data_IF_579688658700
#
_entry.id   IF_579688658700
#
_cell.length_a   1.000
_cell.length_b   1.000
_cell.length_c   1.000
_cell.angle_alpha   90.00
_cell.angle_beta   90.00
_cell.angle_gamma   90.00
#
_symmetry.space_group_name_H-M   'P 1'
#
loop_
_entity.id
_entity.type
_entity.pdbx_description
1 polymer ?
#
# COMPACT_ATOMS: atom_id res chain seq x y z
N UNK A 1 -41.81 -45.03 -33.48
CA UNK A 1 -42.55 -45.57 -32.44
C UNK A 1 -42.66 -44.15 -31.70
N UNK A 2 -42.62 -44.67 -30.42
CA UNK A 2 -43.40 -43.17 -30.20
C UNK A 2 -42.87 -43.28 -28.53
N UNK A 3 -42.94 -41.47 -28.08
CA UNK A 3 -42.81 -41.07 -26.86
C UNK A 3 -41.61 -39.71 -26.72
N UNK A 4 -42.20 -38.59 -26.60
CA UNK A 4 -43.15 -37.99 -25.55
C UNK A 4 -41.69 -36.92 -24.70
N UNK A 5 -42.00 -35.50 -24.36
CA UNK A 5 -41.62 -34.36 -24.31
C UNK A 5 -41.26 -34.13 -23.22
N UNK A 6 -39.66 -33.52 -22.79
CA UNK A 6 -39.75 -32.74 -21.67
C UNK A 6 -39.43 -31.27 -21.81
N UNK A 7 -40.13 -30.28 -21.46
CA UNK A 7 -39.75 -28.72 -21.46
C UNK A 7 -38.15 -28.38 -20.49
N UNK A 8 -37.55 -27.46 -20.92
CA UNK A 8 -36.53 -27.00 -19.55
C UNK A 8 -36.05 -25.55 -20.65
N UNK A 9 -36.60 -24.75 -19.75
CA UNK A 9 -36.33 -23.26 -19.73
C UNK A 9 -34.86 -23.24 -19.38
N UNK A 10 -33.94 -23.02 -19.91
CA UNK A 10 -32.73 -22.13 -19.31
C UNK A 10 -32.43 -20.46 -19.72
N UNK A 11 -32.78 -19.76 -19.05
CA UNK A 11 -32.84 -18.28 -19.28
C UNK A 11 -31.45 -18.31 -19.88
N UNK A 12 -31.64 -16.99 -20.82
CA UNK A 12 -30.25 -16.23 -21.40
C UNK A 12 -30.25 -15.32 -19.90
N UNK A 13 -29.23 -15.80 -19.62
CA UNK A 13 -28.37 -14.19 -18.20
C UNK A 13 -27.78 -13.34 -19.43
N UNK A 14 -29.06 -12.18 -19.25
CA UNK A 14 -28.69 -10.70 -20.49
C UNK A 14 -27.85 -9.94 -19.90
N UNK A 15 -26.38 -10.16 -20.96
CA UNK A 15 -25.58 -9.22 -20.49
C UNK A 15 -25.88 -7.48 -21.20
N UNK A 16 -26.42 -7.07 -19.91
CA UNK A 16 -27.03 -5.59 -20.34
C UNK A 16 -25.84 -4.56 -20.35
N UNK A 17 -25.23 -4.82 -21.62
CA UNK A 17 -24.64 -3.77 -22.44
C UNK A 17 -25.37 -2.51 -23.05
N UNK A 18 -25.46 -1.83 -21.61
CA UNK A 18 -26.44 -0.71 -22.29
C UNK A 18 -25.37 0.52 -22.53
N UNK A 19 -25.46 0.10 -24.17
CA UNK A 19 -24.54 1.20 -25.02
C UNK A 19 -25.90 2.06 -25.57
N UNK A 20 -25.89 3.41 -24.61
CA UNK A 20 -27.01 4.28 -25.23
C UNK A 20 -26.20 5.09 -25.98
N UNK A 21 -26.67 4.55 -27.11
CA UNK A 21 -26.22 5.86 -28.09
C UNK A 21 -27.59 6.51 -28.67
N UNK A 22 -27.52 7.70 -27.62
CA UNK A 22 -28.10 8.77 -27.57
C UNK A 22 -27.88 9.67 -27.86
N UNK A 23 -28.12 10.18 -29.50
CA UNK A 23 -28.17 11.67 -30.18
C UNK A 23 -29.45 12.21 -29.32
N UNK A 24 -28.85 12.92 -28.36
CA UNK A 24 -29.86 14.02 -27.48
C UNK A 24 -28.86 14.74 -26.96
N UNK A 25 -28.33 16.46 -27.83
CA UNK A 25 -27.49 17.41 -26.91
C UNK A 25 -28.51 17.75 -25.80
N UNK A 26 -27.84 17.69 -24.60
CA UNK A 26 -28.51 18.74 -23.50
C UNK A 26 -28.87 17.36 -22.21
N UNK A 27 -29.66 16.51 -22.37
CA UNK A 27 -30.08 16.10 -20.88
C UNK A 27 -28.86 15.20 -20.12
N UNK A 28 -27.93 14.38 -21.27
CA UNK A 28 -26.95 13.54 -20.14
C UNK A 28 -26.14 14.20 -19.41
N UNK A 29 -25.26 15.50 -20.27
CA UNK A 29 -24.30 16.35 -18.89
C UNK A 29 -25.11 16.53 -18.04
N UNK A 30 -26.17 16.92 -18.13
CA UNK A 30 -27.23 17.89 -16.77
C UNK A 30 -27.16 16.23 -15.74
N UNK A 31 -27.07 15.29 -16.04
CA UNK A 31 -27.72 13.80 -15.22
C UNK A 31 -25.98 13.97 -14.24
N UNK A 32 -25.05 13.83 -15.32
CA UNK A 32 -23.92 13.17 -15.20
C UNK A 32 -23.41 14.59 -14.20
N UNK A 33 -23.39 15.44 -14.71
CA UNK A 33 -23.29 16.65 -13.32
C UNK A 33 -23.69 16.97 -12.21
N UNK A 34 -24.80 16.65 -12.01
CA UNK A 34 -25.76 15.96 -10.77
C UNK A 34 -25.07 14.80 -10.07
N UNK A 35 -24.71 13.90 -10.93
CA UNK A 35 -24.47 12.82 -10.16
C UNK A 35 -22.81 12.83 -9.55
N UNK A 36 -22.25 13.68 -10.41
CA UNK A 36 -20.80 14.29 -9.68
C UNK A 36 -20.79 14.88 -8.41
N UNK A 37 -21.92 15.85 -8.83
CA UNK A 37 -22.47 17.12 -7.77
C UNK A 37 -22.56 16.16 -6.40
N UNK A 38 -23.38 15.10 -6.03
CA UNK A 38 -23.78 14.12 -5.47
C UNK A 38 -22.91 13.53 -4.61
N UNK A 39 -21.65 13.00 -5.92
CA UNK A 39 -21.02 12.52 -4.88
C UNK A 39 -19.57 13.23 -4.29
N UNK A 40 -19.88 14.42 -4.39
CA UNK A 40 -18.64 15.15 -4.07
C UNK A 40 -19.34 15.63 -3.02
N UNK A 41 -20.22 15.70 -2.73
CA UNK A 41 -21.23 16.05 -1.56
C UNK A 41 -21.29 15.52 -0.80
N UNK A 42 -20.64 13.90 -1.27
CA UNK A 42 -20.99 12.60 0.20
C UNK A 42 -20.18 12.87 0.69
N UNK A 43 -18.98 12.82 -0.63
CA UNK A 43 -17.01 12.76 -0.02
C UNK A 43 -17.22 13.78 1.55
N UNK A 44 -17.91 15.30 0.89
CA UNK A 44 -17.73 16.28 2.02
C UNK A 44 -18.22 15.79 3.17
N UNK A 45 -19.46 15.88 3.10
CA UNK A 45 -20.12 15.17 4.43
C UNK A 45 -19.37 14.21 5.31
N UNK A 46 -18.94 13.38 4.51
CA UNK A 46 -18.35 11.75 5.45
C UNK A 46 -16.88 12.18 5.81
N UNK A 47 -16.47 13.33 5.20
CA UNK A 47 -14.69 13.40 4.97
C UNK A 47 -14.08 12.23 4.60
N UNK A 48 -14.45 11.91 3.28
CA UNK A 48 -13.82 10.68 2.62
C UNK A 48 -14.32 9.41 3.35
N UNK A 49 -14.88 9.55 4.38
CA UNK A 49 -15.03 8.16 4.90
C UNK A 49 -16.09 7.49 4.73
N UNK A 50 -16.28 7.22 3.07
CA UNK A 50 -17.33 6.23 2.61
C UNK A 50 -16.94 4.92 2.87
N UNK A 51 -17.89 3.50 3.13
CA UNK A 51 -17.53 2.30 3.49
C UNK A 51 -16.97 1.57 1.89
N UNK A 52 -15.46 0.81 2.10
CA UNK A 52 -15.27 0.24 0.78
C UNK A 52 -15.91 -0.85 0.63
N UNK A 53 -16.84 -1.54 1.38
CA UNK A 53 -17.73 -2.42 1.30
C UNK A 53 -18.89 -1.71 0.48
N UNK A 54 -19.66 -0.52 0.05
CA UNK A 54 -20.24 -0.12 -0.78
C UNK A 54 -19.33 0.67 -2.10
N UNK A 55 -18.24 0.51 -2.03
CA UNK A 55 -17.27 0.93 -3.58
C UNK A 55 -16.53 2.36 -3.32
N UNK A 56 -16.96 3.74 -3.08
CA UNK A 56 -17.08 4.56 -2.70
C UNK A 56 -15.45 4.84 -1.54
N UNK A 57 -14.68 5.44 -1.79
CA UNK A 57 -13.92 6.18 -0.45
C UNK A 57 -12.45 6.87 -0.73
N UNK A 58 -12.56 7.46 -0.35
CA UNK A 58 -11.58 9.12 -0.44
C UNK A 58 -10.28 8.71 0.57
N UNK A 59 -9.30 8.74 0.12
CA UNK A 59 -8.04 8.74 0.90
C UNK A 59 -6.80 8.66 0.62
N UNK A 60 -5.92 8.08 1.13
CA UNK A 60 -4.05 8.58 0.77
C UNK A 60 -3.21 7.22 -0.03
N UNK A 61 -2.92 7.17 -1.21
CA UNK A 61 -1.71 5.72 -1.11
C UNK A 61 -1.33 5.55 0.24
N UNK A 62 -1.27 4.23 0.97
CA UNK A 62 -0.64 3.91 1.71
C UNK A 62 0.96 4.26 1.79
N UNK A 63 1.40 4.22 1.11
CA UNK A 63 2.91 3.59 0.29
C UNK A 63 3.13 3.62 -1.16
N UNK A 64 4.00 3.16 -1.55
CA UNK A 64 4.32 3.52 -3.48
C UNK A 64 3.76 2.29 -3.82
N UNK A 65 2.55 2.36 -4.83
CA UNK A 65 2.01 1.50 -5.09
C UNK A 65 2.52 1.11 -6.61
N UNK A 66 3.07 -0.02 -6.82
CA UNK A 66 3.48 -0.61 -8.27
C UNK A 66 2.70 -0.41 -8.98
N UNK A 67 2.66 -0.31 -10.17
CA UNK A 67 1.33 -0.61 -11.67
C UNK A 67 2.48 -0.95 -12.50
N UNK A 68 1.70 -2.09 -13.56
CA UNK A 68 2.26 -1.80 -14.64
C UNK A 68 0.55 -1.72 -16.05
N UNK A 69 0.95 -0.40 -16.53
CA UNK A 69 -0.39 0.17 -17.60
C UNK A 69 -1.21 0.54 -16.59
N UNK A 70 -2.43 0.46 -16.11
CA UNK A 70 -3.22 0.50 -15.16
C UNK A 70 -3.24 0.01 -13.83
N UNK A 71 -2.92 -1.31 -13.95
CA UNK A 71 -3.16 -2.25 -12.81
C UNK A 71 -1.79 -2.37 -11.72
N UNK A 72 -2.84 -2.29 -10.43
CA UNK A 72 -1.95 -2.41 -9.37
C UNK A 72 -2.00 -3.66 -8.53
N UNK A 73 -1.40 -4.83 -8.60
CA UNK A 73 -1.39 -5.88 -7.86
C UNK A 73 -0.94 -5.98 -6.98
N UNK A 74 -1.65 -6.56 -5.90
CA UNK A 74 -1.07 -7.21 -4.58
C UNK A 74 0.11 -7.92 -4.71
N UNK A 75 0.59 -8.08 -5.52
CA UNK A 75 2.28 -8.70 -5.59
C UNK A 75 2.86 -7.93 -6.65
N UNK A 76 2.89 -6.41 -6.45
CA UNK A 76 3.52 -5.38 -7.33
C UNK A 76 5.23 -5.45 -7.43
N UNK A 77 5.78 -5.74 -8.27
CA UNK A 77 6.92 -5.46 -8.55
C UNK A 77 8.08 -4.22 -8.38
N UNK A 78 9.04 -4.70 -8.00
CA UNK A 78 10.10 -3.56 -7.62
C UNK A 78 10.82 -2.22 -8.34
N UNK A 79 10.63 -2.71 -9.66
CA UNK A 79 10.93 -2.56 -11.21
C UNK A 79 9.83 -1.57 -11.45
N UNK A 80 8.81 -1.49 -10.87
CA UNK A 80 7.92 -0.77 -11.79
C UNK A 80 7.85 0.95 -11.39
N UNK A 81 7.15 1.37 -11.94
CA UNK A 81 6.50 2.94 -11.74
C UNK A 81 5.47 2.42 -10.24
N UNK A 82 4.77 3.37 -9.65
CA UNK A 82 4.53 3.39 -8.45
C UNK A 82 3.43 4.81 -8.49
N UNK A 83 2.58 5.12 -7.70
CA UNK A 83 1.77 6.33 -7.26
C UNK A 83 2.21 6.24 -5.79
N UNK A 84 2.55 7.04 -5.71
CA UNK A 84 3.77 7.64 -4.22
C UNK A 84 2.79 7.50 -3.49
N UNK A 85 4.02 7.00 -2.05
CA UNK A 85 2.74 7.16 -1.30
C UNK A 85 2.13 8.48 -0.36
N UNK A 86 1.20 8.87 -0.36
CA UNK A 86 0.27 9.92 0.27
C UNK A 86 -0.16 10.73 -0.83
N UNK A 87 -0.32 10.11 -2.18
CA UNK A 87 -0.76 10.68 -3.19
C UNK A 87 -2.48 10.03 -2.99
N UNK A 88 -3.25 11.40 -3.17
CA UNK A 88 -4.67 11.45 -3.08
C UNK A 88 -5.40 10.14 -3.83
N UNK A 89 -6.00 9.30 -3.31
CA UNK A 89 -6.75 8.30 -3.77
C UNK A 89 -8.22 8.30 -3.91
N UNK A 90 -9.11 8.61 -5.01
CA UNK A 90 -10.73 8.12 -4.93
C UNK A 90 -10.76 6.94 -5.46
N UNK A 91 -10.93 5.83 -4.71
CA UNK A 91 -11.88 4.39 -4.65
C UNK A 91 -13.10 4.40 -5.06
N UNK A 92 -13.35 4.38 -6.18
CA UNK A 92 -15.20 4.48 -7.17
C UNK A 92 -16.00 2.95 -6.70
N UNK A 93 -14.84 2.14 -6.74
CA UNK A 93 -15.94 0.75 -6.64
C UNK A 93 -14.88 -0.20 -6.37
N UNK A 94 -15.53 -1.11 -5.31
CA UNK A 94 -14.94 -2.73 -4.93
C UNK A 94 -15.35 -3.70 -5.23
N UNK A 95 -15.23 -4.31 -6.45
CA UNK A 95 -16.00 -5.83 -7.37
C UNK A 95 -15.14 -7.08 -7.50
N UNK A 96 -15.92 -8.09 -6.71
CA UNK A 96 -15.02 -9.21 -6.99
C UNK A 96 -13.99 -9.42 -6.24
N UNK A 97 -12.73 -9.43 -7.15
CA UNK A 97 -11.23 -9.27 -6.96
C UNK A 97 -10.32 -7.94 -7.44
N UNK A 98 -11.08 -6.85 -7.84
CA UNK A 98 -10.78 -6.01 -8.07
C UNK A 98 -11.41 -4.64 -7.63
N UNK A 99 -10.65 -3.38 -7.26
CA UNK A 99 -11.13 -2.03 -7.33
C UNK A 99 -11.01 -1.33 -8.91
N UNK A 100 -11.79 -0.27 -8.61
CA UNK A 100 -11.37 0.83 -9.95
C UNK A 100 -11.22 1.86 -9.25
N UNK A 101 -10.00 2.26 -9.40
CA UNK A 101 -9.49 3.41 -8.49
C UNK A 101 -8.93 5.14 -9.21
N UNK A 102 -9.07 6.02 -8.87
CA UNK A 102 -8.39 7.30 -9.37
C UNK A 102 -7.25 8.06 -8.48
N UNK A 103 -6.12 8.11 -9.26
CA UNK A 103 -5.00 8.83 -8.39
C UNK A 103 -4.40 9.85 -9.17
N UNK A 104 -4.49 10.76 -8.94
CA UNK A 104 -3.19 11.99 -10.02
C UNK A 104 -3.91 12.43 -11.44
N UNK A 105 -5.63 12.28 -11.08
CA UNK A 105 -6.05 12.79 -12.34
C UNK A 105 -6.27 11.18 -13.33
N UNK A 106 -5.66 9.71 -13.09
CA UNK A 106 -5.85 8.77 -13.77
C UNK A 106 -6.47 7.36 -13.43
N UNK A 107 -6.79 7.05 -14.08
CA UNK A 107 -7.65 5.24 -13.51
C UNK A 107 -6.86 4.34 -13.55
N UNK A 108 -6.83 3.22 -12.22
CA UNK A 108 -6.22 2.74 -12.16
C UNK A 108 -7.18 1.66 -11.66
N UNK A 109 -6.78 0.10 -11.75
CA UNK A 109 -7.30 -1.12 -11.33
C UNK A 109 -6.37 -1.62 -10.28
N UNK A 110 -6.98 -1.98 -9.00
CA UNK A 110 -6.13 -2.79 -8.20
C UNK A 110 -6.69 -4.02 -7.74
N UNK A 111 -6.23 -4.33 -8.05
CA UNK A 111 -5.94 -6.12 -8.67
C UNK A 111 -5.54 -7.04 -7.04
N UNK A 112 -6.65 -7.79 -6.57
CA UNK A 112 -6.04 -8.72 -5.65
C UNK A 112 -6.23 -9.99 -6.27
N UNK A 113 -4.74 -9.75 -6.64
CA UNK A 113 -4.50 -11.45 -7.65
C UNK A 113 -4.00 -12.56 -6.90
N UNK A 114 -3.41 -12.83 -5.81
CA UNK A 114 -2.53 -13.66 -5.11
C UNK A 114 -3.26 -14.04 -3.74
N UNK A 115 -3.40 -12.97 -3.19
CA UNK A 115 -4.13 -13.33 -1.77
C UNK A 115 -5.13 -12.99 -0.88
N UNK A 116 -6.12 -13.50 -2.23
CA UNK A 116 -7.73 -14.05 -2.07
C UNK A 116 -7.90 -15.18 -0.97
N UNK A 117 -6.93 -16.19 -0.61
CA UNK A 117 -7.49 -17.07 0.22
C UNK A 117 -7.17 -16.61 1.46
N UNK A 118 -5.82 -15.40 1.55
CA UNK A 118 -5.66 -15.05 3.10
C UNK A 118 -6.75 -13.41 3.72
N UNK A 119 -6.85 -13.06 3.09
CA UNK A 119 -7.91 -11.77 3.25
C UNK A 119 -8.71 -11.50 1.99
N UNK A 120 -9.91 -10.70 2.19
CA UNK A 120 -10.53 -10.27 1.65
C UNK A 120 -10.58 -9.04 0.74
N UNK A 121 -10.67 -8.79 -0.40
CA UNK A 121 -10.81 -7.58 -1.19
C UNK A 121 -11.15 -6.19 -0.76
N UNK A 122 -12.02 -6.27 -0.22
CA UNK A 122 -12.15 -4.86 0.34
C UNK A 122 -11.05 -4.29 1.53
N UNK A 123 -10.85 -5.64 2.49
CA UNK A 123 -9.84 -5.03 3.58
C UNK A 123 -8.37 -5.10 2.91
N UNK A 124 -8.20 -5.71 1.51
CA UNK A 124 -6.85 -5.44 0.80
C UNK A 124 -6.81 -4.03 0.62
N UNK A 125 -8.01 -3.61 0.18
CA UNK A 125 -8.14 -2.20 -0.48
C UNK A 125 -7.90 -0.81 0.80
N UNK A 126 -8.40 -1.38 1.51
CA UNK A 126 -8.59 -0.66 3.13
C UNK A 126 -7.26 -0.39 3.52
N UNK A 127 -6.30 -1.50 3.24
CA UNK A 127 -4.57 -1.38 3.76
C UNK A 127 -4.00 -0.10 2.86
N UNK A 128 -4.45 -0.63 1.75
CA UNK A 128 -3.87 0.78 0.25
C UNK A 128 -4.36 1.82 0.57
N UNK A 129 -5.57 2.38 0.69
CA UNK A 129 -6.06 3.57 0.58
C UNK A 129 -6.29 3.79 2.01
N UNK A 130 -5.25 4.49 2.46
CA UNK A 130 -5.67 4.98 4.29
C UNK A 130 -6.29 6.36 4.37
N UNK A 131 -7.11 6.42 5.27
CA UNK A 131 -8.13 7.78 5.32
C UNK A 131 -6.71 8.75 6.22
N UNK A 132 -5.97 8.69 6.54
CA UNK A 132 -4.82 10.02 7.44
C UNK A 132 -3.66 10.03 6.15
N UNK A 133 -4.06 11.26 5.82
CA UNK A 133 -2.15 10.93 4.81
C UNK A 133 -1.08 11.49 5.71
N UNK A 134 -0.12 9.68 5.37
CA UNK A 134 1.22 9.52 5.43
C UNK A 134 1.77 10.50 5.56
N UNK A 135 1.72 11.43 4.83
CA UNK A 135 3.22 12.72 4.56
C UNK A 135 3.63 13.48 6.03
N UNK A 136 2.86 13.70 6.81
CA UNK A 136 3.24 13.99 8.08
C UNK A 136 3.86 12.90 8.88
N UNK A 137 4.01 12.05 8.89
CA UNK A 137 4.35 10.68 8.93
C UNK A 137 5.79 10.21 8.51
N UNK A 138 6.03 10.20 7.16
CA UNK A 138 6.92 10.43 6.35
C UNK A 138 7.70 11.47 6.68
N UNK A 139 6.97 12.41 6.51
CA UNK A 139 8.22 14.13 7.01
C UNK A 139 9.14 13.45 8.28
N UNK A 140 8.65 13.14 9.40
CA UNK A 140 9.29 13.09 10.60
C UNK A 140 10.55 11.86 10.41
N UNK A 141 10.07 11.19 9.79
CA UNK A 141 11.56 9.92 9.56
C UNK A 141 13.19 10.73 9.11
N UNK A 142 14.23 10.09 9.36
CA UNK A 142 15.81 10.79 9.05
C UNK A 142 15.70 10.80 7.68
N UNK A 143 16.25 12.17 6.75
CA UNK A 143 16.15 12.52 5.53
C UNK A 143 16.66 11.40 4.98
N UNK A 144 17.95 10.74 5.10
CA UNK A 144 18.14 9.73 4.55
C UNK A 144 17.01 8.47 4.52
N UNK A 145 16.25 8.14 5.07
CA UNK A 145 15.29 7.13 5.09
C UNK A 145 14.13 7.62 3.92
N UNK A 146 13.89 8.98 4.16
CA UNK A 146 12.59 9.61 3.54
C UNK A 146 12.98 9.83 2.06
N UNK A 147 14.12 9.68 1.37
CA UNK A 147 15.18 9.62 0.01
C UNK A 147 14.80 8.32 -0.40
N UNK A 148 14.88 7.29 0.64
CA UNK A 148 14.88 5.49 0.00
C UNK A 148 13.33 5.64 -0.06
N UNK A 149 12.46 5.96 0.63
CA UNK A 149 11.05 5.19 0.37
C UNK A 149 10.87 6.63 -0.10
N UNK A 150 10.93 7.75 -0.96
CA UNK A 150 10.79 8.68 -2.31
C UNK A 150 10.96 7.80 -3.62
N UNK A 151 12.55 7.17 -3.15
CA UNK A 151 12.97 6.39 -4.58
C UNK A 151 11.49 5.11 -4.95
N UNK A 152 11.17 4.31 -3.68
CA UNK A 152 10.58 3.03 -3.65
C UNK A 152 12.18 2.01 -3.21
N UNK A 153 12.86 2.16 -2.29
CA UNK A 153 14.13 1.35 -1.98
C UNK A 153 14.48 1.00 -0.67
N UNK A 154 15.16 -0.06 -0.60
CA UNK A 154 14.89 -1.07 0.86
C UNK A 154 16.92 -0.49 1.02
N UNK A 155 16.91 -0.33 2.25
CA UNK A 155 17.93 -0.77 3.17
C UNK A 155 18.12 -1.00 4.12
N UNK A 156 19.54 -1.43 4.32
CA UNK A 156 19.29 -2.39 6.10
C UNK A 156 19.19 -1.49 7.47
N UNK A 157 18.28 -1.85 8.36
CA UNK A 157 18.03 -0.85 9.76
C UNK A 157 16.41 -0.22 9.20
N UNK A 158 15.92 -0.16 8.23
CA UNK A 158 14.40 0.18 7.81
C UNK A 158 13.50 -0.47 8.81
N UNK A 159 13.10 0.19 9.21
CA UNK A 159 11.79 -0.48 10.52
C UNK A 159 10.77 -0.97 9.63
N UNK A 160 9.75 -2.18 9.77
CA UNK A 160 8.38 -2.73 8.97
C UNK A 160 7.45 -1.52 8.33
N UNK A 161 7.24 -0.67 8.93
CA UNK A 161 6.75 0.55 8.41
C UNK A 161 7.43 1.38 7.38
N UNK A 162 8.46 1.36 7.55
CA UNK A 162 9.64 2.03 6.33
C UNK A 162 9.72 0.76 5.41
N UNK A 163 9.63 0.26 5.33
CA UNK A 163 9.64 -0.69 3.84
C UNK A 163 8.45 -0.85 3.66
N UNK A 164 7.29 -0.70 4.22
CA UNK A 164 5.95 -0.59 4.15
C UNK A 164 5.43 0.28 3.22
N UNK A 165 5.78 1.76 3.52
CA UNK A 165 6.03 2.83 3.03
C UNK A 165 6.62 2.91 1.61
N UNK A 166 7.93 2.68 1.65
CA UNK A 166 8.55 2.48 0.21
C UNK A 166 8.26 1.38 -0.96
N UNK A 167 7.98 0.03 -0.59
CA UNK A 167 7.48 -0.95 -1.18
C UNK A 167 6.30 -1.91 -1.83
N UNK A 168 5.33 -0.89 -0.27
CA UNK A 168 4.14 -1.40 -0.20
C UNK A 168 4.13 -2.73 0.62
N UNK A 169 2.65 -3.45 1.23
CA UNK A 169 2.63 -4.35 1.70
C UNK A 169 2.93 -5.55 1.14
N UNK A 170 4.17 -6.75 2.00
CA UNK A 170 4.46 -7.54 0.77
C UNK A 170 2.97 -8.64 1.00
N UNK A 171 3.23 -9.88 -0.33
CA UNK A 171 1.60 -10.20 -0.92
C UNK A 171 1.60 -11.27 0.30
N UNK A 172 0.25 -11.75 0.72
CA UNK A 172 -0.28 -12.44 1.65
C UNK A 172 0.04 -13.81 1.32
N UNK A 173 -0.26 -13.74 0.18
CA UNK A 173 0.19 -15.25 -0.20
C UNK A 173 1.47 -15.57 0.25
N UNK A 174 2.26 -15.19 0.11
CA UNK A 174 4.17 -15.42 0.27
C UNK A 174 4.65 -14.87 1.68
N UNK A 175 4.06 -13.64 2.46
CA UNK A 175 3.96 -13.39 3.58
C UNK A 175 2.67 -13.39 4.32
N UNK A 176 2.09 -14.41 4.79
CA UNK A 176 0.63 -14.31 5.59
C UNK A 176 1.01 -13.77 6.77
N UNK A 177 1.87 -13.30 7.37
CA UNK A 177 1.54 -12.47 8.35
C UNK A 177 3.11 -11.04 8.94
N UNK A 178 2.98 -9.89 8.67
CA UNK A 178 3.51 -8.97 8.60
C UNK A 178 4.73 -9.06 10.32
N UNK A 179 4.57 -9.77 11.44
CA UNK A 179 5.45 -10.37 12.41
C UNK A 179 6.54 -11.49 11.72
N UNK A 180 6.12 -11.85 10.72
CA UNK A 180 6.79 -12.97 10.05
C UNK A 180 8.98 -12.39 10.15
N UNK A 181 9.24 -13.38 10.28
CA UNK A 181 11.17 -13.39 10.67
C UNK A 181 11.76 -12.62 9.44
N UNK A 182 10.65 -13.07 8.09
CA UNK A 182 10.96 -12.74 6.57
C UNK A 182 9.69 -12.50 5.95
N UNK A 183 10.30 -11.31 4.96
CA UNK A 183 8.95 -10.78 4.08
C UNK A 183 9.76 -11.46 2.73
N UNK A 184 8.80 -11.59 1.79
CA UNK A 184 9.27 -11.88 0.65
C UNK A 184 8.52 -10.31 -0.50
N UNK A 185 9.32 -10.17 -1.20
CA UNK A 185 8.89 -9.41 -2.69
C UNK A 185 9.83 -9.73 -4.04
N UNK A 186 8.99 -9.31 -4.84
CA UNK A 186 9.38 -9.49 -6.61
C UNK A 186 10.20 -7.95 -7.13
N UNK A 187 10.76 -8.61 -7.55
CA UNK A 187 11.51 -7.76 -8.98
C UNK A 187 11.42 -8.64 -10.00
N UNK A 188 10.64 -8.03 -10.87
CA UNK A 188 10.49 -8.97 -11.79
C UNK A 188 9.71 -10.22 -11.85
N UNK A 189 10.12 -11.05 -12.18
CA UNK A 189 10.09 -12.49 -11.68
C UNK A 189 11.12 -13.43 -10.98
N UNK A 190 12.05 -12.52 -9.71
CA UNK A 190 13.15 -12.98 -8.73
C UNK A 190 12.51 -12.47 -7.39
N UNK A 191 12.36 -13.26 -6.75
CA UNK A 191 12.50 -13.26 -5.29
C UNK A 191 13.31 -12.35 -4.59
N UNK A 192 13.20 -11.64 -3.50
CA UNK A 192 14.25 -10.93 -2.87
C UNK A 192 13.24 -11.04 -1.06
N UNK A 193 14.21 -11.37 -0.94
CA UNK A 193 13.84 -11.57 0.89
C UNK A 193 14.27 -10.62 1.61
N UNK A 194 13.20 -9.78 2.67
CA UNK A 194 13.60 -8.87 3.53
C UNK A 194 13.66 -9.65 4.66
N UNK A 195 14.59 -9.80 5.67
CA UNK A 195 15.12 -10.41 6.83
C UNK A 195 14.81 -9.64 7.80
N UNK A 196 14.57 -9.88 9.28
CA UNK A 196 14.14 -9.26 10.09
C UNK A 196 14.90 -9.19 11.56
N UNK A 197 15.25 -8.49 11.94
CA UNK A 197 16.20 -8.74 13.63
C UNK A 197 15.84 -7.14 14.34
N UNK A 198 15.40 -7.70 15.61
CA UNK A 198 15.35 -6.27 16.90
C UNK A 198 14.32 -5.27 15.40
N UNK A 199 13.68 -6.02 15.18
CA UNK A 199 12.12 -4.78 14.57
C UNK A 199 12.54 -4.07 13.32
N UNK A 200 13.61 -4.31 12.65
CA UNK A 200 14.79 -4.01 11.72
C UNK A 200 14.93 -4.73 10.67
N UNK A 201 15.24 -4.03 9.23
CA UNK A 201 15.90 -4.90 8.26
C UNK A 201 17.32 -5.58 8.56
N UNK A 202 17.30 -6.43 8.84
CA UNK A 202 18.83 -7.00 9.12
C UNK A 202 19.69 -7.64 7.67
N UNK A 203 18.98 -8.22 6.70
CA UNK A 203 19.18 -8.52 5.58
C UNK A 203 18.35 -8.83 4.63
N UNK A 204 18.82 -8.52 3.32
CA UNK A 204 18.40 -8.32 1.81
C UNK A 204 18.66 -9.27 0.93
N UNK A 205 17.95 -10.37 0.43
CA UNK A 205 18.80 -11.55 0.19
C UNK A 205 18.26 -11.98 -1.26
N UNK A 206 18.63 -12.50 -2.26
CA UNK A 206 18.22 -12.84 -3.44
C UNK A 206 19.44 -12.50 -4.40
N UNK A 207 19.09 -12.78 -6.11
CA UNK A 207 19.75 -12.30 -7.06
C UNK A 207 20.30 -11.15 -6.40
N UNK A 208 21.85 -11.00 -7.04
CA UNK A 208 22.75 -10.20 -6.55
C UNK A 208 22.67 -8.60 -7.58
N UNK A 209 22.78 -9.16 -8.88
CA UNK A 209 21.98 -7.78 -9.36
C UNK A 209 20.53 -7.21 -9.35
N UNK A 210 19.61 -8.20 -8.80
CA UNK A 210 18.12 -7.77 -8.02
C UNK A 210 18.54 -6.66 -6.73
N UNK A 211 19.26 -7.49 -5.77
CA UNK A 211 19.53 -6.68 -4.53
C UNK A 211 20.58 -5.33 -4.84
N UNK A 212 21.04 -5.20 -5.81
CA UNK A 212 21.87 -4.26 -6.04
C UNK A 212 20.56 -2.69 -6.73
N UNK A 213 19.77 -3.48 -7.49
CA UNK A 213 18.60 -2.60 -7.63
C UNK A 213 17.58 -1.83 -6.85
N UNK A 214 17.92 -3.45 -5.69
CA UNK A 214 16.45 -3.12 -4.74
C UNK A 214 16.76 -1.90 -3.88
N UNK A 215 18.33 -1.65 -3.49
CA UNK A 215 18.59 -1.68 -2.62
C UNK A 215 19.37 -0.25 -2.56
N UNK A 216 19.45 0.96 -1.74
CA UNK A 216 19.88 2.23 -1.77
C UNK A 216 20.81 2.47 -0.25
N UNK A 217 22.00 2.70 -0.37
CA UNK A 217 22.46 3.00 0.50
C UNK A 217 22.55 4.28 1.15
N UNK A 218 21.86 4.98 2.01
CA UNK A 218 22.09 6.45 2.47
C UNK A 218 22.30 6.90 2.63
N UNK A 219 23.11 7.98 1.69
CA UNK A 219 24.32 9.17 1.96
C UNK A 219 24.28 9.62 3.17
N UNK A 220 25.38 9.84 4.07
CA UNK A 220 25.67 10.17 4.85
C UNK A 220 24.97 10.81 6.05
N UNK A 221 24.41 9.78 6.56
CA UNK A 221 24.10 10.63 8.20
C UNK A 221 24.72 9.48 9.22
N UNK A 222 25.70 9.37 9.91
CA UNK A 222 26.74 8.34 10.62
C UNK A 222 25.36 7.88 11.76
N UNK A 223 25.29 6.66 12.14
CA UNK A 223 24.12 6.15 12.97
C UNK A 223 24.33 7.31 14.68
N UNK A 224 23.38 7.97 14.86
CA UNK A 224 23.78 8.38 16.38
C UNK A 224 23.93 7.52 17.02
N UNK A 225 24.83 8.27 17.38
CA UNK A 225 25.81 6.74 18.68
C UNK A 225 24.68 6.92 19.67
N UNK A 226 25.39 5.45 20.27
CA UNK A 226 24.42 4.81 21.22
C UNK A 226 24.62 5.80 22.19
N UNK A 227 23.98 6.16 23.08
CA UNK A 227 24.05 7.42 23.77
C UNK A 227 24.36 6.51 25.29
N UNK A 228 25.94 5.94 25.02
CA UNK A 228 26.36 4.86 26.70
C UNK A 228 26.21 5.74 27.72
N UNK A 229 25.40 5.16 28.15
CA UNK A 229 24.90 5.23 29.75
C UNK A 229 26.25 5.39 30.71
N UNK A 230 27.31 6.49 31.00
CA UNK A 230 27.88 6.49 31.95
C UNK A 230 27.35 6.18 32.71
N UNK A 231 27.37 5.43 34.22
CA UNK A 231 26.77 4.98 35.66
C UNK A 231 28.26 5.70 36.34
N UNK A 232 27.82 7.34 36.55
CA UNK A 232 29.24 7.65 37.48
C UNK A 232 28.36 7.11 38.84
N UNK A 233 29.07 5.96 38.98
CA UNK A 233 29.68 5.51 40.37
C UNK A 233 29.81 6.39 41.06
N UNK A 234 29.10 7.30 42.36
CA UNK A 234 29.38 8.09 43.29
C UNK A 234 30.37 7.32 44.28
N UNK A 235 31.61 7.18 44.88
CA UNK A 235 31.89 6.81 46.39
C UNK A 235 32.08 7.95 46.71
N UNK A 236 31.31 7.49 48.19
CA UNK A 236 31.36 8.77 49.06
C UNK A 236 32.81 8.70 49.97
N UNK A 237 32.34 10.03 50.22
CA UNK A 237 33.33 10.32 52.28
C UNK A 237 34.87 9.99 52.50
N UNK A 238 35.75 10.92 52.68
CA UNK A 238 36.41 10.63 53.56
C UNK A 238 36.43 12.28 54.50
N UNK A 239 35.75 12.45 55.23
CA UNK A 239 35.75 13.65 56.46
C UNK A 239 36.91 13.38 57.25
N UNK A 240 38.12 14.40 57.54
CA UNK A 240 38.76 14.88 58.36
C UNK A 240 38.74 13.92 59.97
N UNK A 241 39.80 14.08 60.24
CA UNK A 241 40.37 14.13 61.91
C UNK A 241 41.59 15.02 61.73
N UNK A 242 41.84 15.70 62.18
CA UNK A 242 42.64 16.66 63.03
C UNK A 242 43.60 15.97 64.22
N UNK A 243 44.65 16.45 64.37
CA UNK A 243 45.21 16.80 65.94
C UNK A 243 46.87 15.89 65.97
N UNK A 244 47.74 16.34 66.23
CA UNK A 244 48.14 17.39 67.10
C UNK A 244 49.62 17.84 66.30
#
# INVERSE_FOLDING_TARGET
MKKKHIFGHFGLLTATILVLTLNGCGSGNAAIKAAEEKEAATLATTKGRVSSAQGLRLGYACCNLRYSGDWVSDMGSGELPFIAVGTQILVREVEGARANVEADGKSYRFGHDYGRSQEKTPEWVDKLVVLDDPAPKLAKFPANIRVIIEAGKLAKGMTKEQVIMSMGYPATSDTPKLEGAVWKYYWLRYPLEVHWSGGRVSKIEGNADIVAKATMTGAGVAPTAEIKSKTQGGKGAKSDKSRK
#
